data_IF_557268558809
#
_entry.id   IF_557268558809
#
_cell.length_a   1.000
_cell.length_b   1.000
_cell.length_c   1.000
_cell.angle_alpha   90.00
_cell.angle_beta   90.00
_cell.angle_gamma   90.00
#
_symmetry.space_group_name_H-M   'P 1'
#
loop_
_entity.id
_entity.type
_entity.pdbx_description
1 polymer ?
#
# COMPACT_ATOMS: atom_id res chain seq x y z
N UNK A 1 5.36 8.72 -30.66
CA UNK A 1 6.26 9.08 -29.60
C UNK A 1 5.25 9.12 -28.22
N UNK A 2 4.72 8.01 -27.78
CA UNK A 2 4.17 8.00 -26.24
C UNK A 2 4.78 8.33 -25.42
N UNK A 3 4.34 9.75 -24.54
CA UNK A 3 4.81 10.20 -23.40
C UNK A 3 4.29 9.44 -22.49
N UNK A 4 4.30 8.05 -22.17
CA UNK A 4 2.99 7.73 -21.27
C UNK A 4 4.11 6.55 -19.95
N UNK A 5 5.41 7.10 -19.98
CA UNK A 5 7.05 6.58 -19.20
C UNK A 5 6.47 6.90 -17.84
N UNK A 6 5.67 6.98 -17.33
CA UNK A 6 5.34 6.72 -15.89
C UNK A 6 6.08 6.05 -15.32
N UNK A 7 6.12 4.73 -15.59
CA UNK A 7 6.18 3.00 -14.98
C UNK A 7 8.04 3.02 -14.46
N UNK A 8 7.87 2.43 -13.45
CA UNK A 8 9.28 1.91 -12.38
C UNK A 8 9.84 1.98 -13.47
N UNK A 9 9.97 1.12 -15.10
CA UNK A 9 11.15 0.90 -15.73
C UNK A 9 11.94 2.30 -16.19
N UNK A 10 10.99 3.26 -16.13
CA UNK A 10 12.08 4.83 -16.66
C UNK A 10 12.23 5.00 -15.50
N UNK A 11 11.98 5.20 -14.29
CA UNK A 11 12.58 5.59 -12.77
C UNK A 11 13.77 4.58 -12.64
N UNK A 12 13.73 3.53 -12.90
CA UNK A 12 15.31 2.42 -13.04
C UNK A 12 15.94 2.81 -14.13
N UNK A 13 15.59 3.64 -15.46
CA UNK A 13 16.65 4.30 -16.49
C UNK A 13 17.04 5.43 -15.80
N UNK A 14 16.12 5.94 -15.13
CA UNK A 14 16.93 7.59 -14.81
C UNK A 14 17.74 7.31 -13.91
N UNK A 15 17.48 6.45 -13.02
CA UNK A 15 18.22 6.19 -11.64
C UNK A 15 19.97 5.64 -12.09
N UNK A 16 19.41 4.49 -12.76
CA UNK A 16 21.25 3.82 -12.90
C UNK A 16 22.04 5.12 -14.43
N UNK A 17 21.02 6.18 -14.91
CA UNK A 17 22.12 7.05 -15.90
C UNK A 17 22.67 8.18 -15.00
N UNK A 18 21.76 7.92 -13.83
CA UNK A 18 22.57 9.18 -12.41
C UNK A 18 23.63 8.63 -11.93
N UNK A 19 23.72 7.20 -12.10
CA UNK A 19 25.04 6.49 -11.34
C UNK A 19 25.88 6.01 -12.17
N UNK A 20 25.65 6.85 -13.40
CA UNK A 20 26.94 6.31 -14.25
C UNK A 20 27.03 5.49 -14.66
N UNK A 21 25.79 4.16 -14.77
CA UNK A 21 26.07 2.80 -14.90
C UNK A 21 25.71 2.79 -16.49
N UNK A 22 26.44 1.72 -17.09
CA UNK A 22 25.54 1.08 -17.96
C UNK A 22 24.62 -0.05 -18.08
N UNK A 23 23.81 -1.08 -18.80
CA UNK A 23 22.88 -2.03 -18.07
C UNK A 23 23.70 -3.21 -17.63
N UNK A 24 24.93 -3.18 -18.40
CA UNK A 24 26.02 -4.33 -18.29
C UNK A 24 26.47 -3.98 -16.92
N UNK A 25 26.97 -2.90 -16.86
CA UNK A 25 27.83 -2.50 -15.25
C UNK A 25 26.49 -3.61 -14.12
N UNK A 26 25.00 -2.28 -14.31
CA UNK A 26 24.30 -2.95 -13.74
C UNK A 26 24.04 -3.91 -13.28
N UNK A 27 24.12 -5.05 -14.17
CA UNK A 27 23.72 -6.31 -14.16
C UNK A 27 24.97 -7.45 -13.76
N UNK A 28 25.79 -6.92 -14.32
CA UNK A 28 27.27 -7.49 -13.66
C UNK A 28 27.24 -7.48 -11.78
N UNK A 29 26.76 -6.11 -11.31
CA UNK A 29 27.12 -5.79 -10.35
C UNK A 29 25.57 -6.11 -9.20
N UNK A 30 24.47 -6.53 -9.60
CA UNK A 30 23.34 -6.60 -8.85
C UNK A 30 23.05 -8.50 -9.13
N UNK A 31 23.63 -9.06 -10.25
CA UNK A 31 23.52 -10.29 -10.62
C UNK A 31 21.91 -10.40 -11.23
N UNK A 32 21.52 -9.70 -11.81
CA UNK A 32 20.52 -9.08 -12.95
C UNK A 32 20.93 -9.14 -14.53
N UNK A 33 20.45 -9.98 -15.70
CA UNK A 33 20.88 -10.02 -17.03
C UNK A 33 20.92 -8.73 -17.27
N UNK A 34 21.95 -8.47 -17.92
CA UNK A 34 21.81 -6.62 -19.24
C UNK A 34 20.34 -6.74 -19.96
N UNK A 35 19.93 -8.19 -20.35
CA UNK A 35 19.20 -8.86 -21.44
C UNK A 35 17.43 -8.22 -20.32
N UNK A 36 17.39 -8.96 -19.27
CA UNK A 36 16.70 -8.29 -18.01
C UNK A 36 16.19 -7.13 -18.16
N UNK A 37 17.09 -6.08 -17.52
CA UNK A 37 17.29 -4.65 -17.24
C UNK A 37 17.05 -3.80 -18.64
N UNK A 38 16.80 -4.76 -19.94
CA UNK A 38 16.51 -3.46 -20.80
C UNK A 38 15.05 -3.66 -20.94
N UNK A 39 14.69 -4.96 -20.90
CA UNK A 39 13.32 -5.04 -20.99
C UNK A 39 12.57 -4.64 -19.87
N UNK A 40 13.13 -4.26 -18.85
CA UNK A 40 12.56 -4.09 -17.66
C UNK A 40 12.47 -1.95 -18.11
N UNK A 41 13.55 -1.74 -18.36
CA UNK A 41 13.95 0.44 -18.63
C UNK A 41 13.00 0.27 -19.44
N UNK A 42 12.08 -0.74 -20.91
CA UNK A 42 11.56 -0.24 -21.74
C UNK A 42 9.65 -0.54 -21.65
N UNK A 43 9.74 -1.00 -20.30
CA UNK A 43 8.59 -1.26 -19.83
C UNK A 43 7.94 -2.64 -20.45
N UNK A 44 8.62 -3.47 -21.09
CA UNK A 44 7.91 -4.84 -21.70
C UNK A 44 8.43 -6.08 -20.42
N UNK A 45 8.53 -5.66 -19.20
CA UNK A 45 8.63 -6.85 -18.36
C UNK A 45 8.41 -6.01 -17.03
N UNK A 46 7.45 -5.78 -16.03
CA UNK A 46 7.20 -5.28 -14.64
C UNK A 46 8.30 -6.27 -14.28
N UNK A 47 9.54 -5.59 -13.25
CA UNK A 47 10.53 -5.90 -12.42
C UNK A 47 9.66 -6.80 -11.35
N UNK A 48 9.98 -7.82 -10.78
CA UNK A 48 9.84 -8.50 -9.45
C UNK A 48 10.66 -7.74 -8.43
N UNK A 49 9.66 -7.55 -6.79
CA UNK A 49 10.51 -7.11 -5.94
C UNK A 49 12.08 -7.86 -5.43
N UNK A 50 11.87 -8.97 -6.06
CA UNK A 50 13.55 -9.23 -5.91
C UNK A 50 14.44 -9.07 -6.77
N UNK A 51 14.03 -8.64 -7.65
CA UNK A 51 14.70 -7.84 -8.76
C UNK A 51 15.20 -6.67 -8.34
N UNK A 52 13.94 -5.67 -8.06
CA UNK A 52 14.37 -4.63 -7.39
C UNK A 52 15.30 -4.44 -6.13
N UNK A 53 14.79 -5.07 -5.62
CA UNK A 53 15.75 -5.44 -4.13
C UNK A 53 17.50 -5.65 -4.77
N UNK A 54 17.63 -6.20 -5.40
CA UNK A 54 19.10 -6.44 -6.14
C UNK A 54 19.38 -5.11 -6.90
N UNK A 55 18.91 -4.12 -7.31
CA UNK A 55 19.67 -3.41 -8.34
C UNK A 55 19.78 -2.12 -7.43
N UNK A 56 18.39 -2.14 -6.04
CA UNK A 56 18.44 -0.70 -5.02
C UNK A 56 20.11 -0.32 -4.69
N UNK A 57 20.60 -1.55 -4.43
CA UNK A 57 21.85 -0.82 -3.54
C UNK A 57 23.21 -0.10 -4.55
N UNK A 58 23.05 -0.63 -5.94
CA UNK A 58 23.86 -0.12 -6.63
C UNK A 58 23.04 1.23 -7.60
N UNK A 59 22.18 1.67 -7.58
CA UNK A 59 21.32 2.89 -8.00
C UNK A 59 21.05 4.05 -6.98
N UNK A 60 22.15 4.04 -5.89
CA UNK A 60 21.84 5.39 -4.95
C UNK A 60 20.37 5.55 -4.31
N UNK A 61 19.72 4.31 -4.19
CA UNK A 61 18.04 4.18 -3.79
C UNK A 61 17.99 3.38 -3.02
N UNK A 62 17.26 3.67 -1.66
CA UNK A 62 16.73 2.66 -0.92
C UNK A 62 15.92 1.33 -1.56
N UNK A 63 16.25 0.08 -0.80
CA UNK A 63 15.56 -0.85 -1.26
C UNK A 63 14.07 -0.74 -1.13
N UNK A 64 13.48 -0.11 0.32
CA UNK A 64 12.28 0.23 0.30
C UNK A 64 11.47 1.27 -0.40
N UNK A 65 12.53 2.16 -0.54
CA UNK A 65 12.10 3.36 -1.45
C UNK A 65 11.57 3.08 -3.36
N UNK A 66 12.33 2.43 -3.52
CA UNK A 66 12.58 1.20 -4.79
C UNK A 66 11.00 0.89 -5.06
N UNK A 67 10.85 -0.05 -3.80
CA UNK A 67 9.34 -1.00 -3.52
C UNK A 67 7.99 0.29 -3.71
N UNK A 68 8.23 1.02 -2.98
CA UNK A 68 7.08 2.50 -3.04
C UNK A 68 7.20 2.61 -4.43
N UNK A 69 8.09 2.85 -5.09
CA UNK A 69 7.88 4.12 -6.72
C UNK A 69 7.50 2.66 -7.49
N UNK A 70 7.22 1.36 -7.16
CA UNK A 70 7.46 0.37 -8.01
C UNK A 70 5.62 0.22 -7.89
N UNK A 71 5.29 0.15 -6.38
CA UNK A 71 4.06 0.30 -6.39
C UNK A 71 3.57 -1.50 -5.48
N UNK A 72 5.04 -1.70 -4.63
CA UNK A 72 4.84 -2.99 -3.91
C UNK A 72 4.61 -2.62 -2.65
N UNK A 73 4.69 -1.62 -2.28
CA UNK A 73 4.47 -1.06 -0.97
C UNK A 73 3.73 -0.03 -0.66
N UNK A 74 2.68 0.67 -0.12
CA UNK A 74 1.98 1.41 0.09
C UNK A 74 3.10 2.68 0.76
N UNK A 75 2.92 3.57 0.10
CA UNK A 75 3.95 4.55 0.99
C UNK A 75 2.93 5.44 2.23
N UNK A 76 1.96 5.04 2.38
CA UNK A 76 1.32 4.60 3.91
C UNK A 76 1.58 3.59 4.79
N UNK A 77 2.42 4.16 6.06
CA UNK A 77 2.94 2.45 6.85
C UNK A 77 2.28 2.12 7.55
N UNK A 78 1.19 2.75 7.47
CA UNK A 78 -0.52 2.13 8.28
C UNK A 78 -1.18 1.23 7.58
N UNK A 79 -1.38 1.74 6.09
CA UNK A 79 -1.73 0.70 5.29
C UNK A 79 -3.58 0.95 5.24
N UNK A 80 -3.86 1.97 6.12
CA UNK A 80 -5.03 2.81 6.29
C UNK A 80 -5.99 3.41 5.39
N UNK A 81 -4.92 4.11 4.48
CA UNK A 81 -5.30 5.32 3.69
C UNK A 81 -5.60 4.76 2.48
N UNK A 82 -6.51 3.56 2.24
CA UNK A 82 -7.56 2.95 1.30
C UNK A 82 -7.57 4.70 0.29
N UNK A 83 -7.60 4.32 -0.92
CA UNK A 83 -8.01 5.18 -2.39
C UNK A 83 -8.70 6.16 -2.08
N UNK A 84 -8.79 6.92 -0.89
CA UNK A 84 -9.25 8.03 -1.08
C UNK A 84 -8.79 8.96 -1.99
N UNK A 85 -9.45 9.18 -3.22
CA UNK A 85 -9.40 9.68 -4.17
C UNK A 85 -8.92 11.38 -3.63
N UNK A 86 -8.29 11.68 -4.09
CA UNK A 86 -8.25 13.63 -3.67
C UNK A 86 -8.84 14.37 -3.13
N UNK A 87 -9.08 13.95 -1.79
CA UNK A 87 -9.62 14.46 -0.44
C UNK A 87 -8.36 15.92 -0.45
N UNK A 88 -8.61 16.76 -0.94
CA UNK A 88 -7.62 17.89 -0.86
C UNK A 88 -8.05 18.07 0.65
N UNK A 89 -7.03 18.72 1.47
CA UNK A 89 -7.08 19.48 2.79
C UNK A 89 -7.23 20.81 2.62
N UNK A 90 -8.56 21.20 3.48
CA UNK A 90 -8.34 22.40 3.54
C UNK A 90 -7.11 23.77 3.55
N UNK A 91 -7.23 24.49 2.87
CA UNK A 91 -6.27 25.30 2.96
C UNK A 91 -5.66 26.22 4.68
N UNK A 92 -6.87 26.26 5.45
CA UNK A 92 -6.33 26.81 6.79
C UNK A 92 -5.81 26.02 7.29
N UNK A 93 -5.96 24.23 7.29
CA UNK A 93 -5.47 23.13 8.33
C UNK A 93 -4.18 22.77 7.37
N UNK A 94 -3.51 23.07 6.10
CA UNK A 94 -2.44 23.15 5.50
C UNK A 94 -1.90 24.23 6.03
N UNK A 95 -1.86 25.74 6.10
CA UNK A 95 -1.33 26.60 7.00
C UNK A 95 -1.00 26.16 7.96
N UNK A 96 -2.11 25.85 9.41
CA UNK A 96 -1.52 25.46 10.06
C UNK A 96 -0.67 24.45 10.84
N UNK A 97 -1.17 23.50 9.93
CA UNK A 97 0.09 21.97 9.84
C UNK A 97 1.46 22.43 9.34
N UNK A 98 1.51 23.07 8.75
CA UNK A 98 2.72 23.63 7.84
C UNK A 98 3.79 24.55 9.08
N UNK A 99 2.90 25.23 9.68
CA UNK A 99 4.21 25.39 10.95
C UNK A 99 4.55 24.76 11.63
N UNK A 100 3.73 23.65 12.17
CA UNK A 100 4.22 22.76 13.51
C UNK A 100 5.47 22.11 13.14
N UNK A 101 6.37 21.48 13.78
CA UNK A 101 7.60 21.25 13.75
C UNK A 101 7.07 19.11 12.94
N UNK A 102 8.08 18.97 12.82
CA UNK A 102 7.79 17.33 11.69
C UNK A 102 7.26 16.44 12.43
N UNK A 103 7.82 16.54 14.06
CA UNK A 103 7.39 15.11 14.43
C UNK A 103 5.72 15.57 15.11
N UNK A 104 5.40 16.48 15.39
CA UNK A 104 3.93 16.96 15.59
C UNK A 104 2.90 17.06 14.51
N UNK A 105 3.48 17.10 13.26
CA UNK A 105 2.75 16.21 12.28
C UNK A 105 2.64 14.96 11.94
N UNK A 106 3.57 14.35 12.47
CA UNK A 106 3.25 13.10 12.31
C UNK A 106 2.66 12.17 13.25
N UNK A 107 2.54 13.17 14.62
CA UNK A 107 1.73 12.19 15.62
C UNK A 107 0.44 12.79 15.31
N UNK A 108 0.19 13.72 14.75
CA UNK A 108 -1.65 14.40 14.14
C UNK A 108 -2.10 13.08 12.95
N UNK A 109 -1.06 12.92 12.47
CA UNK A 109 -1.36 11.59 11.41
C UNK A 109 -1.71 10.80 11.61
N UNK A 110 -0.85 9.74 12.87
CA UNK A 110 -1.24 9.30 13.91
C UNK A 110 -2.00 9.28 14.48
N UNK A 111 -2.47 10.02 15.10
CA UNK A 111 -4.24 10.15 16.30
C UNK A 111 -5.71 10.07 14.83
N UNK A 112 -5.38 11.18 13.88
CA UNK A 112 -6.18 10.84 12.61
C UNK A 112 -6.57 9.50 12.54
N UNK A 113 -5.30 8.51 12.04
CA UNK A 113 -5.63 7.15 11.41
C UNK A 113 -5.91 6.53 12.30
N UNK A 114 -5.60 6.44 13.62
CA UNK A 114 -6.05 5.82 14.84
C UNK A 114 -7.72 6.17 15.31
N UNK A 115 -8.20 7.20 14.92
CA UNK A 115 -9.59 7.86 15.20
C UNK A 115 -10.15 6.82 13.77
N UNK A 116 -9.84 6.95 12.74
CA UNK A 116 -10.38 6.29 11.27
C UNK A 116 -10.46 4.82 11.78
N UNK A 117 -9.29 4.58 12.02
CA UNK A 117 -9.59 2.72 12.21
C UNK A 117 -10.74 2.26 13.26
N UNK A 118 -10.92 3.08 14.94
CA UNK A 118 -11.82 2.49 15.74
C UNK A 118 -13.51 3.17 14.41
N UNK A 119 -13.39 4.36 14.02
CA UNK A 119 -14.39 4.67 13.22
C UNK A 119 -14.77 3.49 12.21
N UNK A 120 -14.27 2.94 11.00
CA UNK A 120 -14.23 2.17 10.40
C UNK A 120 -14.53 0.84 11.39
N UNK A 121 -14.06 0.22 12.35
CA UNK A 121 -14.30 -0.78 12.87
C UNK A 121 -16.05 -0.57 13.56
N UNK A 122 -16.06 0.52 13.92
CA UNK A 122 -17.39 0.79 14.35
C UNK A 122 -18.51 0.46 13.36
N UNK A 123 -18.31 1.08 12.12
CA UNK A 123 -18.94 0.85 11.01
C UNK A 123 -19.07 -0.28 10.63
N UNK A 124 -18.36 -1.19 10.82
CA UNK A 124 -18.09 -2.86 10.16
C UNK A 124 -19.01 -3.59 10.85
N UNK A 125 -18.98 -3.14 12.33
CA UNK A 125 -20.03 -3.75 13.31
C UNK A 125 -21.23 -3.67 13.14
N UNK A 126 -21.63 -1.79 13.27
CA UNK A 126 -22.99 -1.96 12.64
C UNK A 126 -23.94 -2.42 11.58
N UNK A 127 -23.22 -2.83 10.38
CA UNK A 127 -23.35 -3.46 9.20
C UNK A 127 -23.94 -4.72 9.38
N UNK A 128 -22.89 -5.47 10.36
CA UNK A 128 -23.33 -6.53 10.36
C UNK A 128 -24.41 -7.31 11.29
N UNK A 129 -24.26 -5.94 12.39
CA UNK A 129 -25.79 -5.39 13.37
C UNK A 129 -27.52 -5.48 12.20
N UNK A 130 -27.08 -4.69 11.87
CA UNK A 130 -28.25 -4.24 10.65
C UNK A 130 -29.01 -5.53 9.62
N UNK A 131 -27.89 -6.44 9.08
CA UNK A 131 -28.06 -7.56 8.59
C UNK A 131 -28.32 -8.67 8.91
N UNK A 132 -28.01 -9.06 10.24
CA UNK A 132 -28.40 -10.04 10.87
C UNK A 132 -29.61 -9.55 11.79
N UNK A 133 -30.36 -8.36 12.12
CA UNK A 133 -31.62 -8.23 11.68
C UNK A 133 -32.89 -9.12 11.16
N UNK A 134 -32.61 -9.35 10.48
CA UNK A 134 -33.39 -10.35 8.92
C UNK A 134 -33.56 -12.17 9.80
N UNK A 135 -32.57 -12.27 10.79
CA UNK A 135 -32.94 -13.73 10.98
C UNK A 135 -33.59 -13.66 12.56
N UNK A 136 -34.41 -13.54 12.52
CA UNK A 136 -35.52 -13.90 13.73
C UNK A 136 -36.26 -15.13 13.01
N UNK A 137 -35.68 -16.44 13.15
CA UNK A 137 -36.66 -17.60 13.23
C UNK A 137 -35.62 -18.97 13.44
N UNK A 138 -35.08 -19.30 14.93
CA UNK A 138 -35.13 -20.26 15.16
C UNK A 138 -35.68 -20.56 16.52
N UNK A 139 -36.72 -21.17 16.18
CA UNK A 139 -37.44 -21.72 17.89
C UNK A 139 -37.38 -23.47 18.13
N UNK A 140 -36.46 -22.91 19.26
CA UNK A 140 -35.58 -24.06 20.02
C UNK A 140 -36.93 -24.26 21.04
N UNK A 141 -37.33 -25.25 20.99
CA UNK A 141 -38.37 -25.65 22.48
C UNK A 141 -38.07 -27.31 22.53
N UNK A 142 -36.84 -27.26 23.62
CA UNK A 142 -36.85 -28.55 24.30
C UNK A 142 -37.47 -28.34 25.24
N UNK A 143 -38.71 -29.43 25.47
CA UNK A 143 -38.62 -29.73 26.68
C UNK A 143 -38.57 -31.18 26.57
N UNK A 144 -38.09 -31.63 27.26
CA UNK A 144 -37.78 -33.55 27.91
C UNK A 144 -38.77 -33.70 29.28
N UNK A 145 -39.59 -35.05 29.04
CA UNK A 145 -40.34 -35.40 29.94
C UNK A 145 -41.72 -36.71 29.87
N UNK A 146 -41.22 -37.45 30.17
CA UNK A 146 -41.50 -39.37 30.02
C UNK A 146 -42.61 -39.56 30.84
N UNK A 147 -43.38 -40.85 30.43
CA UNK A 147 -44.28 -41.75 31.09
C UNK A 147 -45.83 -40.81 30.51
N UNK A 148 -46.57 -41.80 30.01
CA UNK A 148 -47.04 -43.43 30.74
C UNK A 148 -47.95 -43.81 30.06
N UNK A 149 -47.79 -45.08 30.17
CA UNK A 149 -48.76 -46.67 29.18
C UNK A 149 -50.43 -46.05 29.63
N UNK A 150 -50.95 -46.35 28.48
CA UNK A 150 -51.83 -47.70 28.40
C UNK A 150 -52.57 -47.66 27.17
#
# INVERSE_FOLDING_TARGET
>A
MSIDDNGVGSIVKQLRLRADLSRVQLGAASGVSASHLNRIENGQRFPSAKVLRKIAPHLNIGEMELLVLAGYVSADPYGMLGDAESAKLDPYVVALLSQEPVEVQRVVISIFSMMKYVASGIAYEQTRVRNNSDLVAIPWRIKIGSAISK
#
